data_IF_827187610247
#
_entry.id   IF_827187610247
#
_cell.length_a   1.000
_cell.length_b   1.000
_cell.length_c   1.000
_cell.angle_alpha   90.00
_cell.angle_beta   90.00
_cell.angle_gamma   90.00
#
_symmetry.space_group_name_H-M   'P 1'
#
loop_
_entity.id
_entity.type
_entity.pdbx_description
1 polymer ?
#
# COMPACT_ATOMS: atom_id res chain seq x y z
N UNK A 1 36.61 -16.99 -7.95
CA UNK A 1 35.27 -17.36 -7.50
C UNK A 1 34.84 -16.35 -7.13
N UNK A 2 33.52 -15.60 -7.45
CA UNK A 2 33.49 -14.55 -6.72
C UNK A 2 32.47 -15.30 -5.74
N UNK A 3 32.43 -14.75 -4.17
CA UNK A 3 31.84 -15.06 -2.85
C UNK A 3 30.16 -14.68 -3.42
N UNK A 4 29.48 -15.37 -3.63
CA UNK A 4 27.84 -15.87 -3.62
C UNK A 4 27.26 -14.63 -2.24
N UNK A 5 27.35 -13.36 -2.48
CA UNK A 5 26.80 -13.13 -1.05
C UNK A 5 25.38 -13.72 -1.43
N UNK A 6 24.83 -14.70 0.08
CA UNK A 6 23.64 -15.48 0.51
C UNK A 6 23.12 -14.44 1.16
N UNK A 7 22.12 -13.74 0.76
CA UNK A 7 21.27 -12.80 1.61
C UNK A 7 20.87 -13.65 2.64
N UNK A 8 21.10 -13.01 4.00
CA UNK A 8 20.93 -13.53 5.67
C UNK A 8 19.37 -12.94 5.66
N UNK A 9 18.70 -12.73 4.91
CA UNK A 9 17.30 -12.35 4.92
C UNK A 9 16.14 -13.69 5.05
N UNK A 10 15.47 -13.11 6.53
CA UNK A 10 14.72 -14.53 7.28
C UNK A 10 13.53 -14.13 7.01
N UNK A 11 12.50 -15.25 6.30
CA UNK A 11 11.34 -14.92 6.45
C UNK A 11 10.05 -15.68 7.25
N UNK A 12 9.15 -15.10 7.35
CA UNK A 12 7.87 -15.57 7.88
C UNK A 12 6.92 -15.62 7.90
N UNK A 13 6.08 -16.11 8.21
CA UNK A 13 4.53 -16.61 7.85
C UNK A 13 4.11 -15.11 8.42
N UNK A 14 2.71 -14.37 7.60
CA UNK A 14 2.03 -13.26 8.35
C UNK A 14 1.16 -14.28 9.00
N UNK A 15 0.98 -13.80 10.47
CA UNK A 15 0.43 -14.38 11.49
C UNK A 15 0.01 -16.12 10.97
N UNK A 16 -1.36 -16.45 10.81
CA UNK A 16 -1.59 -17.96 10.82
C UNK A 16 -1.70 -18.32 9.17
N UNK A 17 -1.72 -17.50 8.38
CA UNK A 17 -2.03 -17.28 7.03
C UNK A 17 -0.84 -18.17 6.54
N UNK A 18 -1.17 -18.81 4.93
CA UNK A 18 -0.07 -19.46 3.99
C UNK A 18 0.83 -18.71 3.96
N UNK A 19 0.51 -17.26 3.73
CA UNK A 19 1.64 -16.33 3.18
C UNK A 19 3.01 -15.84 3.72
N UNK A 20 3.92 -16.17 3.04
CA UNK A 20 5.65 -16.06 3.89
C UNK A 20 5.92 -14.45 3.28
N UNK A 21 6.64 -13.75 4.50
CA UNK A 21 6.88 -12.49 4.26
C UNK A 21 8.54 -12.25 4.72
N UNK A 22 8.76 -11.34 3.91
CA UNK A 22 10.70 -11.00 4.89
C UNK A 22 9.79 -10.39 6.27
N UNK A 23 11.25 -10.88 7.05
CA UNK A 23 10.89 -10.63 8.49
C UNK A 23 11.24 -9.17 8.94
N UNK A 24 11.79 -8.11 7.77
CA UNK A 24 11.87 -6.98 7.87
C UNK A 24 10.78 -6.26 6.63
N UNK A 25 9.86 -5.44 6.66
CA UNK A 25 9.51 -4.82 5.85
C UNK A 25 10.18 -3.72 5.13
N UNK A 26 10.19 -2.93 4.20
CA UNK A 26 10.15 -2.04 3.82
C UNK A 26 8.90 -1.18 3.17
N UNK A 27 9.03 0.21 4.49
CA UNK A 27 7.98 0.90 4.42
C UNK A 27 8.49 2.16 3.39
N UNK A 28 7.39 2.12 2.60
CA UNK A 28 7.48 3.16 1.34
C UNK A 28 6.84 4.81 1.45
N UNK A 29 6.31 5.13 2.88
CA UNK A 29 5.74 6.40 3.25
C UNK A 29 7.04 7.10 2.69
N UNK A 30 7.90 7.34 3.14
CA UNK A 30 8.85 8.32 2.64
C UNK A 30 9.35 8.24 0.84
N UNK A 31 8.30 7.34 0.30
CA UNK A 31 9.14 7.80 -1.27
C UNK A 31 7.41 8.41 -2.10
N UNK A 32 8.30 9.31 -2.56
CA UNK A 32 7.12 10.08 -3.31
C UNK A 32 7.61 11.18 -3.54
N UNK A 33 6.76 12.32 -3.01
CA UNK A 33 7.42 13.76 -3.83
C UNK A 33 7.49 15.05 -2.57
N UNK A 34 8.66 15.26 -2.34
CA UNK A 34 9.38 16.04 -1.68
C UNK A 34 7.99 17.25 -1.12
N UNK A 35 7.46 18.06 -2.33
CA UNK A 35 6.29 18.79 -2.09
C UNK A 35 5.49 18.22 -1.18
N UNK A 36 5.02 16.85 -1.04
CA UNK A 36 4.30 16.25 0.36
C UNK A 36 4.44 16.92 1.55
N UNK A 37 5.63 16.18 1.65
CA UNK A 37 6.70 16.89 2.61
C UNK A 37 8.19 16.41 2.97
N UNK A 38 8.39 17.34 3.34
CA UNK A 38 9.91 17.44 3.51
C UNK A 38 10.96 16.65 3.10
N UNK A 39 10.52 15.32 4.12
CA UNK A 39 11.48 14.30 4.22
C UNK A 39 11.34 13.44 3.65
N UNK A 40 10.17 13.14 2.20
CA UNK A 40 9.73 12.31 1.07
C UNK A 40 11.05 12.08 0.46
N UNK A 41 11.44 11.00 -0.21
CA UNK A 41 12.41 11.19 -1.12
C UNK A 41 11.73 11.26 -2.56
N UNK A 42 12.05 11.83 -3.64
CA UNK A 42 11.75 11.35 -5.06
C UNK A 42 11.61 10.36 -5.86
N UNK A 43 11.32 10.05 -6.77
CA UNK A 43 11.16 8.72 -7.49
C UNK A 43 12.83 8.07 -8.09
N UNK A 44 13.51 9.05 -8.31
CA UNK A 44 15.20 9.04 -8.91
C UNK A 44 15.89 8.63 -7.93
N UNK A 45 15.50 9.31 -6.52
CA UNK A 45 16.25 8.13 -5.14
C UNK A 45 15.43 7.15 -4.79
N UNK A 46 14.10 7.34 -4.23
CA UNK A 46 13.71 5.96 -4.24
C UNK A 46 13.46 4.52 -5.48
N UNK A 47 13.50 4.57 -6.46
CA UNK A 47 13.89 3.39 -7.13
C UNK A 47 14.75 2.91 -6.88
N UNK A 48 16.56 3.32 -6.53
CA UNK A 48 17.60 2.23 -6.51
C UNK A 48 17.40 1.51 -4.88
N UNK A 49 17.15 1.90 -4.25
CA UNK A 49 16.37 1.34 -2.74
C UNK A 49 15.24 0.32 -2.95
N UNK A 50 14.71 0.49 -3.63
CA UNK A 50 13.57 -0.84 -3.82
C UNK A 50 14.17 -1.95 -4.74
N UNK A 51 15.07 -1.47 -5.83
CA UNK A 51 15.59 -2.22 -6.42
C UNK A 51 16.83 -3.15 -5.16
N UNK A 52 17.64 -2.45 -5.06
CA UNK A 52 18.93 -2.62 -3.87
C UNK A 52 17.67 -3.72 -2.73
N UNK A 53 16.49 -3.20 -1.86
CA UNK A 53 15.56 -4.05 -1.13
C UNK A 53 15.45 -5.36 -1.82
N UNK A 54 15.20 -5.68 -3.05
CA UNK A 54 14.84 -6.83 -3.90
C UNK A 54 15.78 -7.84 -3.94
N UNK A 55 17.16 -6.99 -4.11
CA UNK A 55 18.39 -7.69 -4.25
C UNK A 55 19.23 -8.35 -2.93
N UNK A 56 18.77 -7.88 -1.91
CA UNK A 56 19.25 -8.67 -0.53
C UNK A 56 18.12 -9.54 -0.37
N UNK A 57 17.35 -9.46 -0.55
CA UNK A 57 15.65 -10.25 -0.58
C UNK A 57 14.71 -9.94 0.73
N UNK A 58 14.49 -8.47 0.88
CA UNK A 58 13.83 -7.83 1.77
C UNK A 58 12.26 -7.60 0.45
N UNK A 59 11.98 -8.70 0.39
CA UNK A 59 10.50 -8.43 -1.07
C UNK A 59 9.31 -8.20 -0.38
N UNK A 60 9.36 -7.73 0.97
CA UNK A 60 7.50 -7.23 1.30
C UNK A 60 7.98 -5.84 1.38
N UNK A 61 7.21 -5.18 0.67
CA UNK A 61 6.91 -3.65 0.57
C UNK A 61 5.84 -3.08 1.09
N UNK A 62 5.61 -2.07 1.59
CA UNK A 62 4.57 -1.49 2.56
C UNK A 62 4.03 -0.19 2.21
N UNK A 63 3.14 0.11 1.47
CA UNK A 63 2.88 1.23 1.27
C UNK A 63 1.14 1.92 1.47
N UNK A 64 0.60 3.06 1.17
CA UNK A 64 -0.46 3.09 0.99
C UNK A 64 -1.03 4.15 0.19
N UNK A 65 -2.67 4.33 -0.24
CA UNK A 65 -2.69 5.27 -1.09
C UNK A 65 -2.79 6.84 -1.31
N UNK A 66 -2.73 6.92 -0.15
CA UNK A 66 -2.58 8.52 0.53
C UNK A 66 -1.03 8.96 -0.01
N UNK A 67 0.04 7.98 0.30
CA UNK A 67 1.24 8.28 0.54
C UNK A 67 1.61 8.95 -0.52
N UNK A 68 1.67 10.14 -0.46
CA UNK A 68 2.41 11.30 -1.53
C UNK A 68 1.31 11.17 -2.37
N UNK A 69 0.19 11.20 -2.21
CA UNK A 69 -0.87 11.44 -2.89
C UNK A 69 -1.09 10.30 -3.98
N UNK A 70 -0.86 8.86 -3.80
CA UNK A 70 -0.39 8.10 -4.74
C UNK A 70 0.91 7.77 -5.12
N UNK A 71 1.90 8.84 -5.50
CA UNK A 71 2.79 8.87 -5.87
C UNK A 71 3.85 7.59 -5.35
N UNK A 72 3.85 7.07 -4.11
CA UNK A 72 4.34 6.31 -3.38
C UNK A 72 4.10 4.70 -4.32
N UNK A 73 2.55 4.13 -4.63
CA UNK A 73 2.37 3.37 -4.97
C UNK A 73 2.81 3.30 -7.02
N UNK A 74 2.82 4.44 -7.85
CA UNK A 74 3.39 5.19 -8.70
C UNK A 74 4.61 4.17 -8.72
N UNK A 75 5.84 5.09 -7.91
CA UNK A 75 7.22 4.39 -8.09
C UNK A 75 7.45 2.92 -7.67
N UNK A 76 6.21 2.17 -6.99
CA UNK A 76 6.61 0.65 -6.46
C UNK A 76 6.56 0.06 -8.01
N UNK A 77 5.02 0.27 -8.74
CA UNK A 77 4.75 0.24 -9.90
C UNK A 77 5.94 0.17 -10.80
N UNK A 78 6.33 1.71 -10.64
CA UNK A 78 8.10 1.77 -11.84
C UNK A 78 8.84 0.90 -11.67
N UNK A 79 9.48 0.78 -10.25
CA UNK A 79 10.81 -0.11 -10.11
C UNK A 79 9.95 -1.52 -10.09
N UNK A 80 8.58 -2.36 -10.32
CA UNK A 80 8.74 -3.70 -10.76
C UNK A 80 9.32 -3.47 -12.48
N UNK A 81 8.55 -2.59 -12.99
CA UNK A 81 8.75 -2.80 -14.72
C UNK A 81 10.16 -2.05 -14.86
N UNK A 82 10.86 -1.11 -14.57
CA UNK A 82 12.06 -0.43 -14.65
C UNK A 82 13.07 -1.74 -14.27
N UNK A 83 12.96 -2.54 -13.66
CA UNK A 83 14.31 -3.24 -13.28
C UNK A 83 13.67 -4.97 -13.14
N UNK A 84 12.54 -4.88 -13.99
CA UNK A 84 12.31 -6.52 -14.83
C UNK A 84 11.80 -7.25 -12.99
N UNK A 85 11.63 -6.85 -12.10
CA UNK A 85 11.39 -7.61 -10.88
C UNK A 85 10.09 -8.31 -11.14
N UNK A 86 9.99 -9.71 -11.09
CA UNK A 86 9.07 -10.69 -11.51
C UNK A 86 7.85 -10.31 -9.97
N UNK A 87 6.25 -10.28 -10.66
CA UNK A 87 5.59 -9.78 -9.53
C UNK A 87 5.30 -10.65 -8.36
N UNK A 88 5.50 -12.13 -8.69
CA UNK A 88 5.77 -13.41 -7.99
C UNK A 88 6.82 -13.35 -6.83
N UNK A 89 7.64 -12.73 -7.13
CA UNK A 89 8.55 -12.44 -6.49
C UNK A 89 8.26 -11.26 -4.98
N UNK A 90 7.36 -10.70 -4.73
CA UNK A 90 7.11 -9.45 -4.18
C UNK A 90 6.19 -9.28 -3.56
N UNK A 91 5.79 -9.32 -1.95
CA UNK A 91 4.82 -8.88 -1.76
C UNK A 91 4.49 -7.88 -1.26
N UNK A 92 3.43 -6.71 -2.03
CA UNK A 92 3.05 -5.26 -1.86
C UNK A 92 1.84 -5.66 -1.10
N UNK A 93 1.83 -4.68 0.37
CA UNK A 93 0.61 -4.10 1.16
C UNK A 93 0.84 -2.96 0.60
N UNK A 94 -0.81 -2.82 0.54
CA UNK A 94 -1.43 -1.52 1.12
C UNK A 94 -2.25 -0.86 1.67
N UNK A 95 -2.47 0.20 1.92
CA UNK A 95 -3.61 0.80 2.75
C UNK A 95 -5.10 1.58 2.44
N UNK A 96 -6.33 1.57 2.78
CA UNK A 96 -7.19 2.83 2.04
C UNK A 96 -8.30 3.36 3.10
N UNK A 97 -7.97 4.32 3.34
CA UNK A 97 -9.04 5.24 4.37
C UNK A 97 -9.13 6.87 3.87
N UNK A 98 -8.01 6.99 3.56
CA UNK A 98 -7.69 8.77 3.42
C UNK A 98 -8.39 8.93 1.84
N UNK A 99 -8.65 9.93 1.50
CA UNK A 99 -8.66 10.53 0.31
C UNK A 99 -7.61 10.51 -0.53
N UNK A 100 -7.04 10.88 -1.57
CA UNK A 100 -6.45 11.02 -2.76
C UNK A 100 -7.14 11.99 -3.91
N UNK A 101 -6.32 12.98 -4.12
CA UNK A 101 -6.74 13.97 -4.86
C UNK A 101 -6.26 13.46 -6.03
N UNK A 102 -7.38 13.51 -7.33
CA UNK A 102 -7.53 13.03 -8.68
C UNK A 102 -6.68 14.15 -9.76
N UNK A 103 -6.29 15.44 -8.93
CA UNK A 103 -5.53 16.53 -9.90
C UNK A 103 -4.32 16.49 -10.13
N UNK A 104 -3.90 15.44 -9.24
CA UNK A 104 -2.11 15.54 -9.39
C UNK A 104 -1.62 16.53 -8.29
N UNK A 105 -2.44 16.93 -7.62
CA UNK A 105 -1.78 17.99 -6.76
C UNK A 105 -1.31 17.07 -5.34
N UNK A 106 -0.24 17.81 -4.41
CA UNK A 106 0.11 17.09 -3.44
C UNK A 106 -0.48 17.49 -1.79
N UNK A 107 -1.89 17.56 -1.35
CA UNK A 107 -2.44 18.47 -0.54
C UNK A 107 -1.86 17.63 1.24
N UNK A 108 -2.10 18.48 1.84
CA UNK A 108 -1.35 18.41 3.52
C UNK A 108 -2.61 17.00 3.54
N UNK A 109 -2.23 15.90 4.68
CA UNK A 109 -2.28 15.20 4.93
C UNK A 109 -3.79 15.40 5.67
N UNK A 110 -4.03 16.46 6.44
CA UNK A 110 -5.69 16.83 6.93
C UNK A 110 -6.33 17.25 5.81
N UNK A 111 -6.01 17.49 4.45
CA UNK A 111 -7.37 17.88 3.88
C UNK A 111 -7.81 16.02 3.13
N UNK A 112 -7.24 15.27 2.96
CA UNK A 112 -7.69 13.75 3.10
C UNK A 112 -8.48 12.97 3.79
N UNK A 113 -8.92 13.95 5.06
CA UNK A 113 -9.24 13.29 6.28
C UNK A 113 -10.69 13.78 6.18
N UNK A 114 -11.53 14.71 5.82
CA UNK A 114 -12.21 15.32 5.60
C UNK A 114 -13.54 14.67 4.10
N UNK A 115 -14.67 14.37 4.43
CA UNK A 115 -15.77 13.44 3.75
C UNK A 115 -16.25 14.14 3.10
N UNK A 116 -16.28 15.30 2.66
CA UNK A 116 -17.11 16.48 2.37
C UNK A 116 -16.50 17.17 0.75
N UNK A 117 -17.51 17.83 0.18
CA UNK A 117 -17.03 19.20 -0.60
C UNK A 117 -16.62 17.84 -1.80
N UNK A 118 -15.55 18.17 -2.38
CA UNK A 118 -14.80 17.70 -3.59
C UNK A 118 -14.02 15.83 -3.12
N UNK A 119 -13.80 15.70 -1.67
CA UNK A 119 -13.23 14.30 -0.99
C UNK A 119 -14.91 13.74 -0.85
N UNK A 120 -16.42 14.41 -1.04
CA UNK A 120 -17.46 13.40 -0.08
C UNK A 120 -16.82 12.10 -1.18
N UNK A 121 -18.01 11.19 -0.33
CA UNK A 121 -17.80 9.63 -0.60
C UNK A 121 -16.15 8.90 -0.62
N UNK A 122 -14.51 9.94 -1.02
CA UNK A 122 -13.51 9.36 -1.31
C UNK A 122 -12.95 9.71 -0.01
N UNK A 123 -13.45 9.48 1.21
CA UNK A 123 -12.71 9.31 2.51
C UNK A 123 -13.50 8.38 3.57
N UNK A 124 -12.57 7.48 4.62
CA UNK A 124 -13.48 6.48 5.42
C UNK A 124 -13.51 4.58 4.20
N UNK A 125 -14.18 4.25 4.93
CA UNK A 125 -14.30 2.28 4.71
C UNK A 125 -15.71 2.11 3.95
N UNK A 126 -16.51 3.12 3.58
CA UNK A 126 -17.93 2.60 2.90
C UNK A 126 -17.61 1.61 1.52
N UNK A 127 -18.43 0.62 1.32
CA UNK A 127 -18.40 0.07 0.12
C UNK A 127 -17.98 0.74 -1.25
N UNK A 128 -18.32 1.68 -1.80
CA UNK A 128 -18.30 2.57 -2.81
C UNK A 128 -16.50 3.01 -2.71
N UNK A 129 -16.36 3.61 -1.39
CA UNK A 129 -15.05 3.98 -1.47
C UNK A 129 -14.26 3.06 -1.93
N UNK A 130 -14.19 1.83 -0.73
CA UNK A 130 -13.28 0.39 -0.77
C UNK A 130 -12.77 0.09 -1.98
N UNK A 131 -13.73 -0.25 -2.94
CA UNK A 131 -13.67 -0.24 -4.64
C UNK A 131 -13.45 0.49 -5.45
N UNK A 132 -13.15 1.73 -5.35
CA UNK A 132 -12.79 3.20 -5.74
C UNK A 132 -11.49 2.70 -5.52
N UNK A 133 -11.49 2.50 -4.06
CA UNK A 133 -9.34 2.98 -3.80
C UNK A 133 -8.75 1.61 -3.93
N UNK A 134 -9.35 0.56 -4.48
CA UNK A 134 -8.58 -0.71 -4.68
C UNK A 134 -8.73 -0.46 -6.05
N UNK A 135 -9.05 0.13 -7.19
CA UNK A 135 -8.97 0.08 -8.20
C UNK A 135 -8.09 1.24 -8.91
N UNK A 136 -7.65 2.43 -8.54
CA UNK A 136 -7.17 3.12 -8.39
C UNK A 136 -5.99 3.07 -7.92
N UNK A 137 -5.48 2.14 -6.50
CA UNK A 137 -4.05 1.35 -6.18
C UNK A 137 -3.80 0.80 -7.16
N UNK A 138 -4.43 -0.33 -7.50
CA UNK A 138 -4.02 -1.43 -8.65
C UNK A 138 -3.34 -0.62 -9.96
N UNK A 139 -4.07 0.29 -10.49
CA UNK A 139 -3.92 1.41 -11.91
C UNK A 139 -2.38 2.06 -11.60
N UNK A 140 -1.99 2.67 -10.41
CA UNK A 140 -0.84 3.33 -10.02
C UNK A 140 0.37 2.21 -9.96
N UNK A 141 0.05 1.00 -8.98
CA UNK A 141 1.06 -0.26 -8.92
C UNK A 141 1.05 -1.01 -10.46
N UNK A 142 0.37 -0.96 -11.44
CA UNK A 142 -0.03 -1.52 -12.73
C UNK A 142 0.17 -3.16 -12.29
N UNK A 143 -0.46 -3.57 -10.89
CA UNK A 143 -0.28 -4.83 -10.48
C UNK A 143 -1.72 -4.69 -9.28
N UNK A 144 -1.82 -5.99 -9.02
CA UNK A 144 -2.20 -6.63 -7.77
C UNK A 144 -2.01 -6.26 -6.22
N UNK A 145 -2.45 -6.16 -5.46
CA UNK A 145 -1.83 -5.90 -4.11
C UNK A 145 -2.37 -7.24 -3.21
N UNK A 146 -1.01 -7.68 -2.68
CA UNK A 146 -1.03 -8.77 -1.40
C UNK A 146 -2.35 -8.77 -0.21
N UNK A 147 -1.91 -7.46 0.38
CA UNK A 147 -2.67 -7.59 1.53
C UNK A 147 -2.68 -6.04 1.40
N UNK A 148 -4.40 -5.90 1.57
CA UNK A 148 -4.82 -4.40 1.79
C UNK A 148 -5.32 -4.52 3.21
N UNK A 149 -4.96 -3.44 3.79
CA UNK A 149 -4.98 -2.96 5.10
C UNK A 149 -5.98 -1.65 4.83
N UNK A 150 -6.99 -1.59 6.01
CA UNK A 150 -7.81 -0.66 6.61
C UNK A 150 -6.77 0.26 7.35
N UNK A 151 -6.45 1.49 6.65
CA UNK A 151 -5.36 2.53 7.24
C UNK A 151 -5.87 2.90 8.81
N UNK A 152 -7.65 3.22 9.17
CA UNK A 152 -7.89 3.33 10.13
C UNK A 152 -9.38 2.52 10.02
N UNK A 153 -9.66 2.77 11.54
CA UNK A 153 -10.96 2.28 11.53
C UNK A 153 -12.24 3.22 11.70
N UNK A 154 -12.79 3.44 10.83
CA UNK A 154 -14.48 4.08 10.17
C UNK A 154 -15.25 3.59 11.17
N UNK A 155 -15.82 4.63 11.73
CA UNK A 155 -16.91 4.23 12.66
C UNK A 155 -17.79 4.69 12.20
N UNK A 156 -18.19 5.46 11.93
CA UNK A 156 -19.35 6.01 10.85
C UNK A 156 -19.70 4.54 10.29
N UNK A 157 -18.95 3.90 9.72
CA UNK A 157 -19.76 2.62 8.74
C UNK A 157 -19.99 1.40 9.30
N UNK A 158 -21.17 1.00 8.88
CA UNK A 158 -21.24 -0.45 9.73
C UNK A 158 -20.22 -1.46 9.10
N UNK A 159 -19.72 -2.40 10.59
CA UNK A 159 -18.95 -3.23 10.62
C UNK A 159 -18.95 -3.99 9.37
N UNK A 160 -20.16 -4.78 9.25
CA UNK A 160 -20.51 -5.92 8.21
C UNK A 160 -20.61 -5.17 6.92
N UNK A 161 -20.41 -3.96 6.87
CA UNK A 161 -20.61 -3.40 4.97
C UNK A 161 -19.01 -3.29 4.70
N UNK A 162 -17.89 -3.09 5.63
CA UNK A 162 -16.78 -3.08 5.79
C UNK A 162 -15.97 -4.15 5.52
N UNK A 163 -16.81 -5.50 6.13
CA UNK A 163 -16.04 -6.37 6.26
C UNK A 163 -15.97 -7.44 4.92
N UNK A 164 -18.28 -6.80 4.31
CA UNK A 164 -18.06 -7.15 2.72
C UNK A 164 -17.37 -6.70 1.81
N UNK A 165 -17.32 -5.55 1.87
CA UNK A 165 -16.60 -5.11 0.77
C UNK A 165 -15.01 -5.07 0.62
N UNK A 166 -14.80 -5.64 1.96
CA UNK A 166 -13.29 -6.23 1.77
C UNK A 166 -13.32 -7.46 1.17
N UNK A 167 -14.28 -8.57 1.67
CA UNK A 167 -14.28 -9.22 0.78
C UNK A 167 -14.39 -10.27 -0.39
N UNK A 168 -15.31 -8.72 -1.18
CA UNK A 168 -15.91 -9.29 -2.20
C UNK A 168 -14.35 -8.32 -2.93
N UNK A 169 -13.38 -7.81 -2.61
CA UNK A 169 -12.49 -7.24 -3.13
C UNK A 169 -11.07 -8.66 -3.58
N UNK A 170 -11.56 -9.32 -2.26
CA UNK A 170 -10.28 -10.76 -2.32
C UNK A 170 -11.16 -11.59 -3.44
N UNK A 171 -12.70 -11.42 -3.54
CA UNK A 171 -13.01 -12.71 -4.38
C UNK A 171 -12.83 -12.05 -5.69
N UNK A 172 -12.79 -10.71 -6.03
CA UNK A 172 -12.42 -9.97 -7.63
C UNK A 172 -11.37 -10.69 -7.72
N UNK A 173 -10.45 -11.37 -7.16
CA UNK A 173 -8.72 -11.34 -7.29
C UNK A 173 -7.74 -10.39 -7.20
N UNK A 174 -8.53 -8.81 -7.21
CA UNK A 174 -7.91 -7.43 -6.94
C UNK A 174 -6.94 -7.54 -5.74
N UNK A 175 -7.01 -8.25 -4.53
CA UNK A 175 -6.57 -8.52 -3.49
C UNK A 175 -6.46 -10.01 -3.16
N UNK A 176 -5.50 -10.23 -2.02
CA UNK A 176 -5.42 -11.82 -2.14
C UNK A 176 -5.15 -11.92 -0.27
N UNK A 177 -5.35 -10.66 0.62
CA UNK A 177 -5.09 -10.84 1.68
C UNK A 177 -5.55 -9.38 1.94
N UNK A 178 -6.56 -9.56 3.42
CA UNK A 178 -6.95 -8.03 4.46
C UNK A 178 -6.14 -8.20 5.82
N UNK A 179 -6.03 -6.95 6.32
CA UNK A 179 -5.58 -6.49 6.97
C UNK A 179 -5.71 -5.26 7.72
N UNK A 180 -5.36 -5.02 9.06
CA UNK A 180 -5.72 -3.96 9.33
C UNK A 180 -4.26 -2.67 10.19
N UNK A 181 -4.26 -1.40 10.02
CA UNK A 181 -3.82 -0.43 10.40
C UNK A 181 -3.94 0.10 11.52
N UNK A 182 -2.99 0.26 12.53
CA UNK A 182 -3.70 1.63 13.28
C UNK A 182 -4.71 1.67 14.32
N UNK A 183 -5.47 0.59 14.42
CA UNK A 183 -6.62 -0.13 15.07
C UNK A 183 -6.08 -0.39 16.36
N UNK A 184 -7.16 -0.01 17.25
CA UNK A 184 -7.15 -0.55 18.87
C UNK A 184 -7.49 -1.82 18.63
N UNK A 185 -6.95 -2.62 19.63
CA UNK A 185 -7.10 -3.92 19.94
C UNK A 185 -8.54 -4.45 20.13
N UNK A 186 -9.20 -3.47 21.23
CA UNK A 186 -10.83 -3.29 21.70
C UNK A 186 -11.49 -2.87 20.48
N UNK A 187 -11.36 -2.40 19.54
CA UNK A 187 -12.36 -1.89 18.06
C UNK A 187 -13.08 -2.70 17.48
N UNK A 188 -12.92 -4.05 17.03
CA UNK A 188 -13.45 -4.97 16.55
C UNK A 188 -14.60 -6.11 17.69
#
# INVERSE_FOLDING_TARGET
MAATNETKMEYTRLGKSGLKISKVILGAMSFGSSEWQDWVINEDEALPLLKHAYDVGLNTWDTADTYSNGRSEEIIGKALKKYSIPRNKVVILSKCYFGVADDGTQPPISASMVNDGAMVNQVGLSRKHILDAVDNSIARLGTYIDVLQIHRLDRDTPREEIMKALNDVVESGKVRYIGASSVSFNAW
#
